data_IF_677250260973
#
_entry.id   IF_677250260973
#
_cell.length_a   1.000
_cell.length_b   1.000
_cell.length_c   1.000
_cell.angle_alpha   90.00
_cell.angle_beta   90.00
_cell.angle_gamma   90.00
#
_symmetry.space_group_name_H-M   'P 1'
#
loop_
_entity.id
_entity.type
_entity.pdbx_description
1 polymer ?
#
# COMPACT_ATOMS: atom_id res chain seq x y z
N UNK A 1 -17.46 9.00 32.78
CA UNK A 1 -15.69 8.68 32.98
C UNK A 1 -15.06 9.43 31.28
N UNK A 2 -13.80 10.46 32.07
CA UNK A 2 -13.35 10.97 31.14
C UNK A 2 -12.67 10.52 30.13
N UNK A 3 -12.31 11.58 28.64
CA UNK A 3 -11.95 10.20 27.50
C UNK A 3 -10.76 9.43 27.64
N UNK A 4 -9.50 10.18 28.19
CA UNK A 4 -8.31 10.07 28.46
C UNK A 4 -8.27 8.92 29.22
N UNK A 5 -9.05 8.71 30.22
CA UNK A 5 -9.18 7.74 31.65
C UNK A 5 -9.41 6.62 30.57
N UNK A 6 -10.76 6.53 29.92
CA UNK A 6 -10.61 5.42 28.57
C UNK A 6 -9.58 5.12 27.59
N UNK A 7 -9.00 5.89 27.25
CA UNK A 7 -7.81 5.36 26.32
C UNK A 7 -6.49 4.65 27.62
N UNK A 8 -6.63 4.86 28.83
CA UNK A 8 -5.65 4.45 29.83
C UNK A 8 -5.65 2.96 30.86
N UNK A 9 -7.66 2.76 30.06
CA UNK A 9 -7.99 1.44 30.42
C UNK A 9 -7.03 0.45 30.40
N UNK A 10 -7.43 -0.74 31.37
CA UNK A 10 -6.18 -1.92 31.00
C UNK A 10 -6.62 -2.77 30.32
N UNK A 11 -7.66 -2.83 29.18
CA UNK A 11 -8.00 -3.56 28.49
C UNK A 11 -7.87 -2.75 27.17
N UNK A 12 -7.88 -1.58 27.05
CA UNK A 12 -7.79 -0.83 25.54
C UNK A 12 -6.17 -0.85 25.77
N UNK A 13 -5.46 -0.78 26.50
CA UNK A 13 -3.79 -0.76 27.09
C UNK A 13 -3.06 -2.33 26.08
N UNK A 14 -3.78 -2.91 26.88
CA UNK A 14 -3.30 -5.31 26.19
C UNK A 14 -4.31 -5.11 25.06
N UNK A 15 -4.68 -4.23 24.41
CA UNK A 15 -5.06 -4.67 22.97
C UNK A 15 -4.24 -3.62 22.35
N UNK A 16 -3.56 -2.67 22.42
CA UNK A 16 -2.68 -1.75 21.92
C UNK A 16 -1.38 -2.04 22.02
N UNK A 17 -1.14 -2.99 23.20
CA UNK A 17 0.46 -3.75 23.12
C UNK A 17 0.80 -4.68 22.74
N UNK A 18 -0.50 -5.72 21.99
CA UNK A 18 -0.73 -7.30 21.27
C UNK A 18 -0.49 -6.17 19.60
N UNK A 19 -1.20 -5.29 19.45
CA UNK A 19 -1.03 -4.56 18.19
C UNK A 19 0.21 -3.95 17.97
N UNK A 20 0.89 -3.25 18.99
CA UNK A 20 2.43 -3.31 18.54
C UNK A 20 3.44 -4.39 18.44
N UNK A 21 3.26 -5.09 19.05
CA UNK A 21 3.86 -6.31 19.13
C UNK A 21 3.80 -7.02 17.74
N UNK A 22 2.66 -7.36 17.52
CA UNK A 22 2.25 -8.53 15.84
C UNK A 22 2.81 -7.63 14.68
N UNK A 23 2.98 -6.39 14.96
CA UNK A 23 3.44 -5.32 13.73
C UNK A 23 4.81 -5.70 13.62
N UNK A 24 5.94 -6.15 14.48
CA UNK A 24 7.50 -6.28 15.13
C UNK A 24 8.14 -5.00 13.62
N UNK A 25 7.54 -3.85 14.31
CA UNK A 25 7.97 -2.70 13.43
C UNK A 25 9.56 -2.47 14.10
N UNK A 26 10.41 -1.71 13.02
CA UNK A 26 11.56 -1.40 13.70
C UNK A 26 11.43 -0.33 14.65
N UNK A 27 12.90 -0.60 15.56
CA UNK A 27 12.85 0.19 16.77
C UNK A 27 13.08 2.06 16.56
N UNK A 28 12.37 2.64 17.52
CA UNK A 28 12.46 4.74 17.38
C UNK A 28 13.92 4.80 17.37
N UNK A 29 14.14 6.28 17.45
CA UNK A 29 15.52 6.93 17.92
C UNK A 29 16.14 6.21 19.34
N UNK A 30 15.52 5.78 20.28
CA UNK A 30 15.71 5.13 21.30
C UNK A 30 16.61 3.69 21.47
N UNK A 31 15.94 2.95 20.33
CA UNK A 31 16.70 1.54 19.90
C UNK A 31 15.92 0.53 20.05
N UNK A 32 14.80 0.65 21.15
CA UNK A 32 14.20 -0.09 21.82
C UNK A 32 13.46 -1.29 20.98
N UNK A 33 13.28 -2.14 21.05
CA UNK A 33 12.61 -3.20 19.79
C UNK A 33 11.10 -3.37 20.49
N UNK A 34 10.44 -3.88 19.51
CA UNK A 34 8.84 -4.23 19.96
C UNK A 34 9.06 -5.85 21.10
N UNK A 35 10.36 -5.96 20.79
CA UNK A 35 10.32 -7.65 21.79
C UNK A 35 10.36 -7.10 23.58
N UNK A 36 11.35 -6.10 23.55
CA UNK A 36 11.43 -5.70 24.44
C UNK A 36 10.20 -4.30 25.66
N UNK A 37 9.35 -4.14 25.06
CA UNK A 37 8.09 -3.21 25.33
C UNK A 37 7.68 -4.24 25.90
N UNK A 38 7.13 -5.10 25.97
CA UNK A 38 6.55 -6.03 27.91
C UNK A 38 7.21 -5.19 28.70
N UNK A 39 8.45 -5.67 28.77
CA UNK A 39 9.73 -5.38 30.37
C UNK A 39 10.01 -4.21 30.74
N UNK A 40 9.97 -3.17 29.75
CA UNK A 40 10.25 -1.83 29.62
C UNK A 40 8.69 -0.90 30.15
N UNK A 41 7.72 -1.57 29.82
CA UNK A 41 6.31 -0.73 30.52
C UNK A 41 6.17 -1.40 31.80
N UNK A 42 6.59 -2.38 32.02
CA UNK A 42 6.55 -3.41 33.26
C UNK A 42 7.18 -2.39 34.74
N UNK A 43 8.24 -1.80 34.16
CA UNK A 43 9.11 -0.74 35.41
C UNK A 43 8.50 0.23 34.71
N UNK A 44 8.75 0.96 33.71
CA UNK A 44 8.13 2.49 34.04
C UNK A 44 7.10 2.95 33.58
N UNK A 45 5.79 2.20 33.27
CA UNK A 45 4.84 2.25 33.11
C UNK A 45 3.85 3.12 34.27
N UNK A 46 4.71 3.17 35.54
CA UNK A 46 3.86 4.01 36.57
C UNK A 46 4.05 5.43 36.43
N UNK A 47 4.90 6.36 36.22
CA UNK A 47 5.29 6.94 35.98
C UNK A 47 5.39 7.58 34.61
N UNK A 48 5.04 6.65 33.50
CA UNK A 48 4.60 7.60 32.03
C UNK A 48 3.07 7.62 32.25
N UNK A 49 2.08 6.68 33.04
CA UNK A 49 0.88 7.10 32.50
C UNK A 49 0.48 8.46 34.19
N UNK A 50 0.83 8.73 35.24
CA UNK A 50 1.01 9.56 35.74
C UNK A 50 1.46 10.90 34.82
N UNK A 51 2.55 11.01 34.17
CA UNK A 51 2.61 11.95 33.42
C UNK A 51 2.10 12.33 32.42
N UNK A 52 0.67 11.06 31.58
CA UNK A 52 -0.11 11.25 30.96
C UNK A 52 -1.17 11.83 31.45
N UNK A 53 -1.61 11.58 32.72
CA UNK A 53 -2.59 12.24 33.55
C UNK A 53 -2.43 13.83 34.14
N UNK A 54 -1.12 13.82 34.06
CA UNK A 54 -1.07 15.48 34.32
C UNK A 54 -1.05 16.15 33.43
N UNK A 55 -0.65 15.37 32.23
CA UNK A 55 -0.26 16.25 30.94
C UNK A 55 1.06 16.65 30.74
N UNK A 56 2.13 16.32 31.67
CA UNK A 56 3.55 16.52 31.29
C UNK A 56 4.15 15.82 30.40
N UNK A 57 3.62 14.85 30.09
CA UNK A 57 4.17 13.40 29.03
C UNK A 57 4.80 14.69 27.95
N UNK A 58 5.98 14.28 27.26
CA UNK A 58 6.24 14.81 26.28
C UNK A 58 7.22 13.78 25.43
N UNK A 59 6.27 13.46 23.93
CA UNK A 59 6.21 12.02 23.16
C UNK A 59 8.58 12.43 22.96
N UNK A 60 8.46 11.66 22.83
CA UNK A 60 10.14 11.17 21.57
C UNK A 60 10.19 11.69 20.44
N UNK A 61 10.81 12.40 19.93
CA UNK A 61 11.15 12.96 18.34
C UNK A 61 11.04 11.53 17.59
N UNK A 62 10.47 11.75 16.34
CA UNK A 62 10.43 10.58 15.16
C UNK A 62 11.87 10.04 14.37
N UNK A 63 12.47 9.02 14.60
CA UNK A 63 13.34 8.66 13.80
C UNK A 63 13.17 8.78 12.13
N UNK A 64 14.01 9.67 11.42
CA UNK A 64 13.80 10.00 10.04
C UNK A 64 14.40 9.16 9.03
N UNK A 65 13.37 8.49 8.68
CA UNK A 65 13.78 6.98 7.28
C UNK A 65 13.30 7.24 6.08
N UNK A 66 14.66 7.15 5.14
CA UNK A 66 14.36 7.76 3.48
C UNK A 66 14.03 6.21 3.01
N UNK A 67 12.66 6.37 2.30
CA UNK A 67 12.52 4.54 1.67
C UNK A 67 11.70 5.62 -0.01
N UNK A 68 12.76 4.58 -0.66
CA UNK A 68 12.20 4.51 -1.88
C UNK A 68 10.81 4.56 -2.38
N UNK A 69 10.00 5.61 -3.16
CA UNK A 69 8.36 5.74 -3.93
C UNK A 69 8.83 4.58 -5.35
N UNK A 70 7.98 4.01 -5.27
CA UNK A 70 7.71 3.24 -5.99
C UNK A 70 7.83 4.22 -7.78
N UNK A 71 7.34 5.35 -7.77
CA UNK A 71 7.68 6.43 -9.12
C UNK A 71 8.11 7.34 -9.25
N UNK A 72 9.76 6.91 -8.26
CA UNK A 72 10.64 7.73 -8.31
C UNK A 72 10.33 8.65 -6.76
N UNK A 73 11.67 9.52 -6.61
CA UNK A 73 11.93 10.12 -5.27
C UNK A 73 12.04 9.53 -4.33
N UNK A 74 11.67 10.22 -2.86
CA UNK A 74 12.02 9.74 -1.53
C UNK A 74 10.85 9.76 -0.82
N UNK A 75 10.30 8.90 0.03
CA UNK A 75 9.26 8.86 1.24
C UNK A 75 10.05 9.26 2.69
N UNK A 76 10.03 10.15 2.76
CA UNK A 76 10.46 10.35 4.52
C UNK A 76 9.29 9.69 5.46
N UNK A 77 9.94 8.69 6.30
CA UNK A 77 9.14 8.16 6.71
C UNK A 77 9.62 9.07 8.70
N UNK A 78 8.51 8.89 9.38
CA UNK A 78 8.82 9.27 10.83
C UNK A 78 8.50 8.34 12.26
N UNK A 79 9.39 6.91 12.02
CA UNK A 79 9.41 5.97 13.20
C UNK A 79 9.30 6.64 14.56
N UNK A 80 8.48 6.99 15.12
CA UNK A 80 7.86 6.85 16.62
C UNK A 80 8.53 5.63 17.38
N UNK A 81 9.32 6.03 18.96
CA UNK A 81 9.35 4.93 19.63
C UNK A 81 8.51 3.86 19.78
N UNK A 82 8.92 2.85 20.48
CA UNK A 82 7.95 1.84 20.76
C UNK A 82 6.72 2.28 21.66
N UNK A 83 6.71 2.78 22.43
CA UNK A 83 6.56 3.29 23.96
C UNK A 83 5.31 4.33 23.22
N UNK A 84 5.44 5.34 22.45
CA UNK A 84 4.64 6.64 21.53
C UNK A 84 3.74 5.71 20.55
N UNK A 85 4.27 4.55 19.94
CA UNK A 85 3.39 3.54 18.69
C UNK A 85 2.29 2.98 19.90
N UNK A 86 2.96 2.36 20.78
CA UNK A 86 1.57 1.93 21.76
C UNK A 86 0.77 2.80 22.77
N UNK A 87 0.94 4.02 23.24
CA UNK A 87 -0.01 5.13 23.62
C UNK A 87 -0.37 5.96 22.01
N UNK A 88 -0.04 6.11 20.92
CA UNK A 88 -0.54 6.48 19.62
C UNK A 88 -1.99 5.11 19.67
N UNK A 89 -1.50 4.18 19.76
CA UNK A 89 -2.29 2.70 19.29
C UNK A 89 -3.75 2.52 20.22
N UNK A 90 -3.27 3.36 21.51
CA UNK A 90 -4.67 3.50 22.78
C UNK A 90 -5.44 4.45 22.41
N UNK A 91 -4.74 5.67 22.16
CA UNK A 91 -5.72 6.76 21.19
C UNK A 91 -6.65 6.83 20.08
N UNK A 92 -5.66 5.82 19.16
CA UNK A 92 -6.40 5.72 17.89
C UNK A 92 -7.57 4.37 18.05
N UNK A 93 -7.47 3.88 19.07
CA UNK A 93 -8.64 2.70 19.14
C UNK A 93 -9.91 3.03 20.01
N UNK A 94 -9.58 4.18 20.88
CA UNK A 94 -10.90 5.15 21.13
C UNK A 94 -11.47 6.22 20.23
N UNK A 95 -10.16 6.77 19.88
CA UNK A 95 -10.75 7.69 18.81
C UNK A 95 -11.86 7.38 17.84
N UNK A 96 -11.17 6.19 16.91
CA UNK A 96 -12.40 5.41 16.18
C UNK A 96 -13.60 5.47 16.04
N UNK A 97 -14.18 4.55 17.56
CA UNK A 97 -15.72 4.99 17.28
C UNK A 97 -16.56 6.26 17.14
N UNK A 98 -15.35 7.25 18.26
CA UNK A 98 -16.19 8.61 18.08
C UNK A 98 -15.94 9.46 16.32
N UNK A 99 -15.12 9.19 15.69
CA UNK A 99 -15.17 9.83 13.91
C UNK A 99 -15.58 8.63 13.04
N UNK A 100 -15.12 7.48 13.06
CA UNK A 100 -15.23 6.58 11.92
C UNK A 100 -16.84 6.64 11.49
N UNK A 101 -17.84 6.08 12.47
CA UNK A 101 -18.73 6.34 12.22
C UNK A 101 -19.42 7.42 11.22
N UNK A 102 -19.13 8.75 11.24
CA UNK A 102 -19.65 10.35 10.89
C UNK A 102 -18.77 10.32 9.62
N UNK A 103 -17.90 9.44 8.93
CA UNK A 103 -16.85 10.04 7.43
C UNK A 103 -18.01 9.21 6.93
N UNK A 104 -17.77 10.32 5.53
CA UNK A 104 -18.26 9.96 4.28
C UNK A 104 -18.26 8.67 4.08
N UNK A 105 -19.63 8.09 3.34
CA UNK A 105 -19.39 6.80 2.75
C UNK A 105 -18.81 6.31 1.49
N UNK A 106 -18.23 7.28 1.00
CA UNK A 106 -17.55 7.77 0.07
C UNK A 106 -16.02 7.43 0.33
N UNK A 107 -15.29 8.13 1.80
CA UNK A 107 -14.08 7.90 1.81
C UNK A 107 -14.08 6.21 3.01
N UNK A 108 -12.73 5.66 2.10
CA UNK A 108 -11.86 4.26 1.95
C UNK A 108 -11.10 3.60 2.73
N UNK A 109 -10.02 4.80 2.83
CA UNK A 109 -8.89 4.68 3.54
C UNK A 109 -8.31 4.87 4.64
N UNK A 110 -7.74 3.69 5.23
CA UNK A 110 -7.48 3.77 6.75
C UNK A 110 -8.75 3.59 7.90
N UNK A 111 -9.92 3.01 7.15
CA UNK A 111 -10.74 2.56 7.86
C UNK A 111 -11.00 1.19 8.22
N UNK A 112 -11.74 1.02 9.33
CA UNK A 112 -12.19 -0.54 9.32
C UNK A 112 -13.07 -1.10 8.58
N UNK A 113 -13.10 -2.33 8.22
CA UNK A 113 -14.48 -2.90 7.27
C UNK A 113 -14.26 -2.18 5.91
N UNK A 114 -13.45 -1.16 5.42
CA UNK A 114 -13.44 -0.39 4.10
C UNK A 114 -12.10 -0.97 3.40
N UNK A 115 -12.18 -1.43 2.13
CA UNK A 115 -10.89 -1.85 1.15
C UNK A 115 -10.88 -0.94 0.40
N UNK A 116 -9.72 -0.75 -0.42
CA UNK A 116 -9.33 -0.29 -1.84
C UNK A 116 -10.26 -1.31 -2.54
N UNK A 117 -10.67 -1.96 -2.42
CA UNK A 117 -11.83 -2.78 -3.86
C UNK A 117 -12.95 -1.95 -3.81
N UNK A 118 -13.74 -1.98 -2.73
CA UNK A 118 -14.98 -1.05 -2.60
C UNK A 118 -15.04 0.32 -3.06
N UNK A 119 -13.74 0.75 -2.93
CA UNK A 119 -13.65 2.11 -4.08
C UNK A 119 -13.14 2.24 -5.23
N UNK A 120 -12.70 0.62 -5.93
CA UNK A 120 -12.55 0.80 -7.11
C UNK A 120 -14.40 0.37 -7.66
N UNK A 121 -15.14 -0.51 -7.08
CA UNK A 121 -15.94 -1.03 -7.67
C UNK A 121 -16.55 -0.08 -7.98
N UNK A 122 -17.13 0.97 -6.14
CA UNK A 122 -17.74 2.15 -6.59
C UNK A 122 -17.48 3.05 -7.92
N UNK A 123 -16.27 3.33 -8.25
CA UNK A 123 -15.78 3.78 -9.25
C UNK A 123 -15.99 3.21 -10.26
N UNK A 124 -15.93 1.81 -10.58
CA UNK A 124 -16.86 1.74 -11.98
C UNK A 124 -18.73 1.64 -11.89
N UNK A 125 -18.89 1.28 -11.08
CA UNK A 125 -20.47 1.98 -11.03
C UNK A 125 -20.83 3.43 -11.41
N UNK A 126 -19.77 4.23 -11.06
CA UNK A 126 -19.90 5.83 -11.37
C UNK A 126 -19.94 5.73 -13.13
N UNK A 127 -18.73 4.97 -13.22
CA UNK A 127 -18.30 5.10 -14.99
C UNK A 127 -19.77 4.65 -16.22
N UNK A 128 -19.77 3.22 -15.29
CA UNK A 128 -21.56 2.80 -16.06
C UNK A 128 -22.47 3.59 -16.13
N UNK A 129 -23.38 4.62 -14.89
CA UNK A 129 -23.78 5.18 -14.90
C UNK A 129 -23.83 7.06 -15.47
N UNK A 130 -22.82 6.32 -16.66
CA UNK A 130 -22.47 7.67 -17.75
C UNK A 130 -21.47 9.05 -17.04
N UNK A 131 -20.82 8.88 -15.94
CA UNK A 131 -19.70 9.60 -15.28
C UNK A 131 -18.76 9.12 -16.51
N UNK A 132 -18.30 9.87 -17.27
CA UNK A 132 -17.18 9.01 -18.15
C UNK A 132 -15.77 9.85 -18.26
N UNK A 133 -16.05 10.67 -17.21
CA UNK A 133 -14.65 11.50 -17.33
C UNK A 133 -14.20 11.36 -15.73
N UNK A 134 -13.28 11.35 -15.43
CA UNK A 134 -12.22 11.08 -14.14
C UNK A 134 -11.34 12.73 -13.50
N UNK A 135 -11.88 13.85 -12.07
CA UNK A 135 -10.76 14.81 -11.66
C UNK A 135 -9.95 14.07 -10.66
N UNK A 136 -9.07 13.72 -10.94
CA UNK A 136 -7.85 12.73 -9.98
C UNK A 136 -6.90 14.00 -9.45
N UNK A 137 -7.28 14.34 -7.87
CA UNK A 137 -7.14 14.90 -6.84
C UNK A 137 -5.50 14.09 -6.52
N UNK A 138 -4.21 15.17 -6.44
CA UNK A 138 -3.32 14.67 -5.99
C UNK A 138 -2.70 15.42 -4.92
N UNK A 139 -2.58 15.35 -3.65
CA UNK A 139 -2.04 16.36 -2.69
C UNK A 139 -0.26 16.63 -2.32
N UNK A 140 0.17 17.22 -2.96
CA UNK A 140 1.63 17.50 -2.59
C UNK A 140 2.27 17.18 -0.94
N UNK A 141 2.79 16.28 -1.07
CA UNK A 141 3.45 16.14 0.30
C UNK A 141 2.37 15.76 1.41
N UNK A 142 1.78 15.30 1.32
CA UNK A 142 0.08 15.32 2.07
C UNK A 142 0.52 15.51 3.57
N UNK A 143 1.25 14.50 4.08
CA UNK A 143 1.41 14.19 5.05
C UNK A 143 2.25 15.09 5.69
N UNK A 144 3.06 15.79 5.29
CA UNK A 144 4.47 16.89 5.53
C UNK A 144 3.81 18.30 5.67
N UNK A 145 2.60 18.21 4.65
CA UNK A 145 2.02 20.00 4.64
C UNK A 145 0.62 19.83 5.78
N UNK A 146 0.15 18.98 6.72
CA UNK A 146 -0.66 19.29 7.47
C UNK A 146 -0.59 20.31 8.49
N UNK A 147 -1.16 21.31 8.36
CA UNK A 147 -1.29 22.38 9.55
C UNK A 147 -2.45 21.54 10.96
N UNK A 148 -1.27 22.39 11.71
CA UNK A 148 -1.65 21.66 13.47
C UNK A 148 -2.71 22.20 13.81
N UNK A 149 -3.02 23.52 13.89
CA UNK A 149 -4.46 24.32 14.56
C UNK A 149 -5.22 24.12 13.44
N UNK A 150 -5.70 23.67 11.91
CA UNK A 150 -6.69 23.29 11.41
C UNK A 150 -7.15 21.77 11.81
N UNK A 151 -5.65 21.32 11.83
CA UNK A 151 -6.22 19.41 12.28
C UNK A 151 -6.84 19.59 13.41
N UNK A 152 -6.12 20.28 14.43
CA UNK A 152 -6.51 20.40 15.80
C UNK A 152 -8.11 20.85 16.13
N UNK A 153 -8.67 22.16 15.52
CA UNK A 153 -9.83 22.74 15.37
C UNK A 153 -10.85 21.65 14.83
N UNK A 154 -10.37 20.57 13.91
CA UNK A 154 -11.40 19.74 13.27
C UNK A 154 -11.29 18.22 14.39
N UNK A 155 -9.93 17.92 15.15
CA UNK A 155 -10.29 16.81 16.58
C UNK A 155 -11.02 17.52 17.44
N UNK A 156 -11.35 18.92 17.85
CA UNK A 156 -11.70 19.05 18.88
C UNK A 156 -13.38 19.58 18.07
N UNK A 157 -14.31 19.20 17.16
CA UNK A 157 -15.69 19.50 17.34
C UNK A 157 -16.09 18.16 17.72
N UNK A 158 -15.44 16.88 18.12
CA UNK A 158 -15.98 15.99 18.52
C UNK A 158 -15.60 15.53 19.99
N UNK A 159 -13.75 15.58 19.84
CA UNK A 159 -13.67 15.13 21.51
C UNK A 159 -13.28 16.37 22.40
N UNK A 160 -13.79 16.80 23.50
CA UNK A 160 -13.88 17.52 24.37
C UNK A 160 -12.95 17.33 25.75
N UNK A 161 -12.37 16.68 25.51
CA UNK A 161 -11.41 15.99 26.79
C UNK A 161 -9.86 17.11 26.56
N UNK A 162 -9.52 18.31 27.12
CA UNK A 162 -8.05 19.03 26.99
C UNK A 162 -6.80 18.54 27.33
N UNK A 163 -7.00 17.46 28.21
CA UNK A 163 -5.66 16.74 27.98
C UNK A 163 -5.40 15.58 26.51
N UNK A 164 -6.56 14.83 26.08
CA UNK A 164 -6.10 14.00 25.33
C UNK A 164 -5.86 14.94 23.68
N UNK A 165 -6.68 16.30 23.70
CA UNK A 165 -6.25 17.64 22.83
C UNK A 165 -4.65 18.01 22.68
N UNK A 166 -4.21 17.80 24.41
CA UNK A 166 -2.92 18.47 23.93
C UNK A 166 -1.62 17.21 23.88
N UNK A 167 -2.28 16.01 24.44
CA UNK A 167 -1.37 14.80 23.87
C UNK A 167 -1.07 14.78 22.39
N UNK A 168 -2.66 15.03 21.96
CA UNK A 168 -2.35 14.77 20.06
C UNK A 168 -1.22 15.88 19.57
N UNK A 169 -1.60 17.32 20.41
CA UNK A 169 -0.67 18.23 19.24
C UNK A 169 0.37 17.99 20.04
N UNK A 170 1.28 17.39 21.24
CA UNK A 170 2.36 17.44 21.43
C UNK A 170 3.16 16.16 20.61
N UNK A 171 2.00 15.18 20.24
CA UNK A 171 3.01 14.01 19.12
C UNK A 171 2.96 15.04 17.73
N UNK A 172 2.33 16.06 16.97
CA UNK A 172 2.30 16.69 16.09
C UNK A 172 3.79 17.44 16.31
N UNK A 173 3.63 18.19 17.64
CA UNK A 173 5.12 19.08 17.75
C UNK A 173 6.74 18.47 18.05
N UNK A 174 6.61 16.91 17.99
CA UNK A 174 6.79 15.70 19.07
C UNK A 174 8.62 16.12 17.99
N UNK A 175 8.93 16.49 17.06
CA UNK A 175 9.76 16.95 15.79
C UNK A 175 10.50 15.38 15.24
N UNK A 176 11.56 15.83 14.86
CA UNK A 176 11.98 14.75 14.10
C UNK A 176 13.88 14.54 14.55
N UNK A 177 14.74 13.60 14.74
CA UNK A 177 15.47 13.39 15.10
C UNK A 177 16.08 13.26 13.61
N UNK A 178 17.20 14.10 13.44
CA UNK A 178 18.25 13.75 12.34
C UNK A 178 19.90 13.93 12.71
N UNK A 179 20.27 12.43 12.43
CA UNK A 179 21.89 12.82 12.89
C UNK A 179 22.25 13.32 14.68
N UNK A 180 21.22 12.87 15.15
CA UNK A 180 21.37 13.60 16.75
C UNK A 180 20.48 14.52 16.72
N UNK A 181 20.21 15.53 15.88
CA UNK A 181 19.32 16.67 16.46
C UNK A 181 17.92 16.62 16.17
N UNK A 182 17.46 17.39 17.47
CA UNK A 182 15.95 17.51 17.44
C UNK A 182 15.90 18.87 16.39
N UNK A 183 14.99 18.70 15.47
CA UNK A 183 14.62 19.53 14.56
C UNK A 183 12.61 20.01 14.22
N UNK A 184 11.87 20.97 15.31
CA UNK A 184 11.03 21.28 15.06
C UNK A 184 10.30 21.06 14.36
N UNK A 185 9.02 20.62 14.22
CA UNK A 185 7.93 20.84 12.87
C UNK A 185 6.72 21.52 13.18
N UNK A 186 6.76 22.39 12.29
CA UNK A 186 5.75 23.48 12.31
C UNK A 186 4.70 23.04 12.00
N UNK A 187 4.57 22.09 10.93
CA UNK A 187 3.70 21.59 9.71
C UNK A 187 4.10 19.44 9.90
N UNK A 188 2.96 19.31 9.53
CA UNK A 188 2.64 18.03 9.29
C UNK A 188 2.32 17.22 10.29
N UNK A 189 2.34 15.74 9.96
CA UNK A 189 1.97 14.15 10.99
C UNK A 189 3.18 13.42 10.26
N UNK A 190 3.42 12.84 11.37
CA UNK A 190 4.47 11.59 11.28
C UNK A 190 4.10 10.92 10.38
N UNK A 191 5.25 10.36 9.12
CA UNK A 191 4.27 9.57 8.55
C UNK A 191 5.06 8.14 8.70
N UNK A 192 4.32 7.38 9.31
CA UNK A 192 4.87 6.37 10.45
C UNK A 192 4.33 6.40 11.64
N UNK A 193 3.51 6.92 11.87
CA UNK A 193 2.83 7.04 13.77
C UNK A 193 1.17 6.50 13.36
N UNK A 194 1.28 5.80 14.16
CA UNK A 194 -0.04 4.61 14.09
C UNK A 194 -1.54 5.46 14.16
N UNK A 195 -1.48 7.19 14.72
CA UNK A 195 -2.39 7.84 14.92
C UNK A 195 -2.75 8.65 13.72
N UNK A 196 -1.49 9.12 13.13
CA UNK A 196 -1.79 9.95 11.86
C UNK A 196 -2.39 9.53 10.49
N UNK A 197 -3.16 8.35 10.36
CA UNK A 197 -3.75 7.93 9.44
C UNK A 197 -5.18 8.38 9.56
N UNK A 198 -5.98 8.23 10.94
CA UNK A 198 -6.97 8.78 11.50
C UNK A 198 -6.89 10.28 11.25
N UNK A 199 -5.82 11.12 11.49
CA UNK A 199 -5.90 12.52 11.86
C UNK A 199 -5.77 12.89 10.06
N UNK A 200 -5.16 12.32 9.41
CA UNK A 200 -5.63 12.54 7.91
C UNK A 200 -7.05 12.60 7.30
N UNK A 201 -7.61 11.61 7.97
CA UNK A 201 -9.27 11.42 7.35
C UNK A 201 -10.19 12.98 8.14
N UNK A 202 -9.94 13.04 9.47
CA UNK A 202 -10.43 13.83 10.31
C UNK A 202 -10.47 15.31 9.74
N UNK A 203 -9.07 15.65 9.12
CA UNK A 203 -9.08 16.86 8.37
C UNK A 203 -9.45 16.53 7.22
N UNK A 204 -9.62 15.63 6.16
CA UNK A 204 -10.44 15.32 4.78
C UNK A 204 -11.49 15.21 5.11
N UNK A 205 -12.35 15.02 5.90
CA UNK A 205 -13.81 14.83 5.97
C UNK A 205 -14.85 16.13 5.50
N UNK A 206 -14.04 17.33 5.86
CA UNK A 206 -14.62 18.02 5.44
C UNK A 206 -14.57 18.54 3.95
N UNK A 207 -13.43 18.12 3.25
CA UNK A 207 -13.60 18.11 1.75
C UNK A 207 -14.47 17.10 1.39
N UNK A 208 -15.05 15.56 2.11
CA UNK A 208 -15.52 14.59 1.84
C UNK A 208 -17.26 15.45 1.86
N UNK A 209 -17.61 16.16 3.23
CA UNK A 209 -18.60 17.19 3.50
C UNK A 209 -19.18 17.81 2.56
N UNK A 210 -17.75 19.08 1.90
CA UNK A 210 -18.30 19.94 0.69
C UNK A 210 -18.75 18.86 -0.59
N UNK A 211 -18.05 17.81 -1.08
CA UNK A 211 -18.29 16.99 -2.36
C UNK A 211 -19.55 16.86 -2.12
N UNK A 212 -20.05 16.04 -0.63
CA UNK A 212 -21.67 15.39 -0.44
C UNK A 212 -22.49 16.62 -0.46
N UNK A 213 -22.20 17.71 0.11
CA UNK A 213 -23.02 19.21 -0.31
C UNK A 213 -23.40 19.23 -1.66
N UNK A 214 -22.28 19.70 -2.55
CA UNK A 214 -22.22 19.71 -3.99
C UNK A 214 -22.73 18.38 -5.10
N UNK A 215 -23.68 17.32 -3.92
CA UNK A 215 -23.89 16.32 -5.28
C UNK A 215 -23.80 15.27 -5.94
N UNK A 216 -21.68 15.68 -5.75
CA UNK A 216 -20.75 15.07 -6.66
C UNK A 216 -20.67 13.46 -6.40
N UNK A 217 -19.96 12.98 -7.42
CA UNK A 217 -19.94 11.47 -7.27
C UNK A 217 -18.61 11.28 -7.59
N UNK A 218 -17.98 10.49 -6.10
CA UNK A 218 -16.37 10.74 -5.84
C UNK A 218 -16.24 9.48 -5.10
N UNK A 219 -15.03 8.64 -5.27
CA UNK A 219 -14.02 8.08 -4.51
C UNK A 219 -12.79 8.93 -3.53
N UNK A 220 -12.78 8.34 -2.56
CA UNK A 220 -11.26 8.94 -1.47
C UNK A 220 -10.47 7.75 -1.24
N UNK A 221 -9.22 7.59 -1.30
CA UNK A 221 -8.94 6.62 -0.50
C UNK A 221 -7.37 7.61 -0.05
N UNK A 222 -7.59 7.66 1.06
CA UNK A 222 -6.40 8.69 1.78
C UNK A 222 -6.75 9.77 1.54
N UNK A 223 -5.48 10.35 0.60
CA UNK A 223 -4.94 11.46 0.21
C UNK A 223 -5.62 11.45 -1.91
N UNK A 224 -5.36 10.56 -2.14
CA UNK A 224 -5.93 9.98 -3.53
C UNK A 224 -7.59 10.22 -3.36
N UNK A 225 -8.03 11.44 -4.16
CA UNK A 225 -9.84 11.73 -4.31
C UNK A 225 -9.89 11.84 -5.90
N UNK A 226 -10.82 10.85 -6.19
CA UNK A 226 -11.46 10.72 -7.20
C UNK A 226 -12.62 11.57 -7.32
N UNK A 227 -13.40 12.42 -8.93
CA UNK A 227 -14.72 12.65 -8.68
C UNK A 227 -14.50 12.29 -9.93
N UNK A 228 -15.52 12.04 -10.30
CA UNK A 228 -16.59 11.51 -11.27
C UNK A 228 -17.67 12.49 -12.05
N UNK A 229 -16.96 13.06 -13.54
CA UNK A 229 -18.00 14.18 -13.69
C UNK A 229 -18.86 13.34 -15.45
N UNK A 230 -19.88 13.60 -15.91
CA UNK A 230 -20.14 13.26 -17.03
C UNK A 230 -19.02 14.02 -18.16
N UNK A 231 -18.86 15.09 -17.99
CA UNK A 231 -18.18 15.79 -19.17
C UNK A 231 -16.92 16.67 -18.62
N UNK A 232 -16.01 16.87 -19.85
CA UNK A 232 -14.66 17.16 -19.38
C UNK A 232 -14.80 18.63 -18.72
N UNK A 233 -15.70 18.73 -19.31
CA UNK A 233 -15.65 21.05 -19.26
C UNK A 233 -16.47 20.92 -17.61
N UNK A 234 -17.09 20.24 -17.23
CA UNK A 234 -17.79 19.86 -15.68
C UNK A 234 -16.47 19.22 -14.75
N UNK A 235 -15.52 18.54 -15.17
CA UNK A 235 -14.64 17.87 -14.83
C UNK A 235 -13.89 19.38 -14.58
N UNK A 236 -13.31 20.01 -15.46
CA UNK A 236 -12.29 21.15 -14.91
C UNK A 236 -12.96 22.03 -14.15
N UNK A 237 -14.30 22.52 -14.23
CA UNK A 237 -14.58 23.49 -13.42
C UNK A 237 -14.48 22.64 -11.97
N UNK A 238 -15.15 21.96 -11.99
CA UNK A 238 -14.81 21.14 -10.52
C UNK A 238 -13.54 21.32 -10.23
N UNK A 239 -12.79 20.56 -10.94
CA UNK A 239 -11.12 20.78 -10.28
C UNK A 239 -10.78 22.38 -9.52
N UNK A 240 -11.09 23.10 -10.09
CA UNK A 240 -10.76 24.60 -10.06
C UNK A 240 -11.22 25.24 -8.82
N UNK A 241 -12.64 24.41 -8.45
CA UNK A 241 -13.34 25.20 -7.12
C UNK A 241 -12.64 24.36 -6.02
N UNK A 242 -12.39 22.81 -6.51
CA UNK A 242 -11.88 22.10 -5.18
C UNK A 242 -10.62 22.17 -5.01
N UNK A 243 -9.64 22.89 -6.08
CA UNK A 243 -8.53 23.46 -5.73
C UNK A 243 -8.66 24.79 -4.63
N UNK A 244 -9.39 25.36 -4.93
CA UNK A 244 -9.43 26.84 -4.02
C UNK A 244 -9.66 26.28 -2.99
N UNK A 245 -10.97 25.10 -2.74
CA UNK A 245 -11.42 24.97 -1.50
C UNK A 245 -10.37 24.31 -0.21
N UNK A 246 -9.51 23.47 -1.01
CA UNK A 246 -8.32 22.86 -0.93
C UNK A 246 -7.50 23.74 -0.11
N UNK A 247 -6.42 24.59 -1.09
CA UNK A 247 -5.41 26.07 -0.54
C UNK A 247 -6.33 26.73 0.47
N UNK A 248 -7.28 27.19 0.20
CA UNK A 248 -7.97 28.73 1.03
C UNK A 248 -8.60 27.95 2.51
N UNK A 249 -9.22 27.10 2.93
CA UNK A 249 -10.19 26.54 4.14
C UNK A 249 -9.13 25.55 4.86
N UNK A 250 -8.34 24.39 4.11
CA UNK A 250 -7.75 23.61 4.52
C UNK A 250 -5.86 23.64 4.73
N UNK A 251 -5.75 24.97 3.68
CA UNK A 251 -4.23 25.32 3.76
C UNK A 251 -3.42 24.08 3.20
N UNK A 252 -4.14 23.11 2.03
CA UNK A 252 -3.26 22.13 1.60
C UNK A 252 -3.11 22.53 -0.26
N UNK A 253 -1.82 22.59 -0.33
CA UNK A 253 -1.39 22.50 -2.01
C UNK A 253 -1.78 21.04 -2.44
N UNK A 254 -2.18 21.24 -3.83
CA UNK A 254 -2.43 20.11 -4.66
C UNK A 254 -1.56 20.33 -5.64
N UNK A 255 -0.79 18.89 -6.06
CA UNK A 255 0.15 18.69 -7.00
C UNK A 255 -0.53 19.01 -8.38
N UNK A 256 -0.16 19.99 -9.24
CA UNK A 256 -0.94 20.40 -10.59
C UNK A 256 -0.22 19.19 -11.62
N UNK A 257 0.36 19.01 -11.37
CA UNK A 257 1.17 17.88 -12.80
C UNK A 257 0.96 16.47 -12.27
N UNK A 258 0.43 16.15 -11.54
CA UNK A 258 -0.47 14.94 -10.85
C UNK A 258 -1.88 14.85 -11.00
N UNK A 259 -2.38 16.49 -10.87
CA UNK A 259 -3.58 15.93 -10.47
C UNK A 259 -4.59 16.64 -11.84
N UNK A 260 -5.36 15.79 -12.37
CA UNK A 260 -5.50 15.77 -14.11
C UNK A 260 -7.16 15.33 -14.21
N UNK A 261 -7.71 16.50 -15.44
CA UNK A 261 -8.98 15.54 -15.80
C UNK A 261 -9.30 14.94 -17.31
N UNK A 262 -9.23 13.73 -16.99
CA UNK A 262 -8.89 12.64 -17.60
C UNK A 262 -10.17 11.50 -18.21
N UNK A 263 -10.04 10.78 -18.82
CA UNK A 263 -10.57 9.44 -19.64
C UNK A 263 -10.57 8.88 -17.84
N UNK A 264 -11.22 7.65 -17.21
CA UNK A 264 -11.16 6.87 -16.27
C UNK A 264 -9.71 5.59 -16.81
N UNK A 265 -10.11 5.51 -17.94
CA UNK A 265 -8.95 4.31 -18.81
C UNK A 265 -7.80 4.42 -18.92
N UNK A 266 -7.42 6.21 -18.86
CA UNK A 266 -6.12 6.57 -19.10
C UNK A 266 -5.60 6.85 -17.67
N UNK A 267 -6.07 6.84 -16.86
CA UNK A 267 -5.62 6.94 -15.19
C UNK A 267 -5.78 5.65 -14.85
N UNK A 268 -4.57 5.81 -13.27
CA UNK A 268 -4.40 5.12 -12.33
C UNK A 268 -5.33 5.48 -11.62
N UNK A 269 -5.65 4.26 -10.59
CA UNK A 269 -6.78 4.06 -9.10
C UNK A 269 -6.36 2.92 -7.89
N UNK A 270 -5.47 2.91 -7.39
CA UNK A 270 -5.33 1.76 -6.43
C UNK A 270 -4.55 0.82 -7.35
N UNK A 271 -3.82 0.88 -7.97
CA UNK A 271 -3.14 0.24 -8.68
C UNK A 271 -3.91 -0.84 -9.87
N UNK A 272 -5.25 -0.55 -10.29
CA UNK A 272 -6.24 -0.75 -11.20
C UNK A 272 -6.19 1.00 -12.35
N UNK A 273 -7.00 0.10 -13.29
CA UNK A 273 -7.58 1.24 -14.43
C UNK A 273 -8.60 0.72 -14.86
N UNK A 274 -9.26 1.05 -15.70
CA UNK A 274 -10.61 0.82 -16.50
C UNK A 274 -10.45 0.26 -17.92
N UNK A 275 -11.35 -0.19 -18.78
CA UNK A 275 -11.35 -0.42 -20.29
C UNK A 275 -11.99 0.70 -20.56
N UNK A 276 -12.15 1.10 -22.07
CA UNK A 276 -12.97 2.25 -22.89
C UNK A 276 -13.96 1.89 -23.47
N UNK A 277 -14.31 -0.01 -22.97
CA UNK A 277 -15.38 0.13 -23.31
C UNK A 277 -16.90 0.73 -22.67
N UNK A 278 -17.79 0.30 -23.21
CA UNK A 278 -19.14 0.86 -22.90
C UNK A 278 -19.01 0.43 -21.25
N UNK A 279 -19.18 -1.09 -21.24
CA UNK A 279 -19.09 -1.41 -19.86
C UNK A 279 -17.71 -1.67 -19.55
N UNK A 280 -17.28 -0.76 -18.99
CA UNK A 280 -16.36 -0.31 -18.35
C UNK A 280 -15.55 -1.58 -17.50
N UNK A 281 -14.65 -2.31 -17.69
CA UNK A 281 -14.19 -3.55 -16.97
C UNK A 281 -13.00 -3.35 -16.09
N UNK A 282 -12.99 -3.84 -14.84
CA UNK A 282 -11.69 -3.44 -14.04
C UNK A 282 -10.38 -3.83 -14.90
N UNK A 283 -9.30 -3.29 -14.97
CA UNK A 283 -7.77 -4.07 -15.71
C UNK A 283 -6.62 -3.75 -14.60
N UNK A 284 -5.56 -4.06 -14.84
CA UNK A 284 -4.08 -3.46 -14.23
C UNK A 284 -4.17 -2.65 -14.82
N UNK A 285 -3.37 -1.64 -13.78
CA UNK A 285 -2.66 -0.42 -14.49
C UNK A 285 -0.89 -0.71 -14.90
N UNK A 286 -0.94 -0.08 -15.89
CA UNK A 286 0.34 -0.29 -16.32
C UNK A 286 1.55 -0.56 -15.67
N UNK A 287 1.67 0.63 -14.74
CA UNK A 287 2.56 0.37 -13.20
C UNK A 287 2.71 -0.27 -12.56
N UNK A 288 1.49 -1.24 -12.34
CA UNK A 288 1.17 -2.44 -11.45
C UNK A 288 1.98 -3.41 -12.37
N UNK A 289 1.57 -3.86 -13.75
CA UNK A 289 2.34 -4.84 -14.07
C UNK A 289 3.75 -4.68 -14.15
N UNK A 290 4.59 -3.25 -14.51
CA UNK A 290 5.76 -3.04 -14.79
C UNK A 290 6.31 -3.68 -12.84
N UNK A 291 5.98 -2.94 -12.14
CA UNK A 291 6.21 -3.31 -10.62
C UNK A 291 6.58 -4.91 -10.28
N UNK A 292 4.87 -5.61 -10.71
CA UNK A 292 5.15 -7.01 -10.70
C UNK A 292 6.80 -7.63 -11.57
N UNK A 293 6.86 -7.10 -12.92
CA UNK A 293 7.58 -7.72 -13.65
C UNK A 293 8.94 -7.66 -13.04
N UNK A 294 9.17 -5.95 -12.25
CA UNK A 294 10.52 -5.98 -11.95
C UNK A 294 11.10 -6.53 -10.82
N UNK A 295 10.08 -6.87 -9.79
CA UNK A 295 10.05 -7.69 -8.85
C UNK A 295 10.40 -9.00 -8.75
N UNK A 296 9.71 -9.60 -9.69
CA UNK A 296 10.04 -11.36 -10.65
C UNK A 296 11.34 -11.23 -11.03
N UNK A 297 11.73 -9.89 -11.96
CA UNK A 297 12.94 -10.35 -12.33
C UNK A 297 14.32 -9.87 -11.31
N UNK A 298 14.21 -9.22 -9.77
CA UNK A 298 14.70 -9.64 -8.64
C UNK A 298 14.71 -10.92 -8.17
N UNK A 299 13.60 -11.84 -8.14
CA UNK A 299 13.44 -13.15 -7.54
C UNK A 299 13.92 -14.09 -8.57
N UNK A 300 14.01 -13.98 -9.74
CA UNK A 300 14.66 -14.75 -10.92
C UNK A 300 15.75 -14.29 -11.54
N UNK A 301 16.91 -13.59 -10.35
CA UNK A 301 18.37 -13.21 -10.95
C UNK A 301 19.05 -14.44 -11.24
N UNK A 302 19.48 -15.00 -12.30
CA UNK A 302 20.70 -15.95 -12.64
C UNK A 302 21.85 -15.43 -11.43
N UNK A 303 21.97 -14.62 -11.16
CA UNK A 303 23.17 -14.20 -10.38
C UNK A 303 23.37 -14.42 -8.61
N UNK A 304 21.38 -14.34 -8.16
CA UNK A 304 21.43 -15.33 -7.19
C UNK A 304 21.54 -16.40 -6.90
N UNK A 305 22.69 -16.62 -6.12
CA UNK A 305 22.87 -17.88 -5.69
C UNK A 305 22.21 -18.38 -4.63
N UNK A 306 20.70 -18.81 -4.88
CA UNK A 306 19.77 -19.72 -4.17
C UNK A 306 19.54 -20.85 -4.97
N UNK A 307 19.04 -21.72 -3.75
CA UNK A 307 18.48 -23.16 -4.70
C UNK A 307 16.96 -22.92 -5.54
N UNK A 308 16.40 -23.85 -6.85
CA UNK A 308 15.91 -23.71 -7.70
C UNK A 308 14.38 -23.94 -7.10
N UNK A 309 13.97 -24.25 -5.24
CA UNK A 309 13.46 -25.05 -5.08
C UNK A 309 12.53 -23.28 -4.00
N UNK A 310 13.74 -22.82 -3.37
CA UNK A 310 13.74 -21.80 -2.71
C UNK A 310 12.96 -20.32 -3.43
N UNK A 311 13.48 -20.73 -4.69
CA UNK A 311 13.37 -19.57 -5.32
C UNK A 311 11.45 -19.73 -6.10
N UNK A 312 11.37 -20.65 -6.40
CA UNK A 312 9.73 -20.82 -6.15
C UNK A 312 9.02 -20.41 -5.35
N UNK A 313 9.51 -21.51 -4.21
CA UNK A 313 8.98 -20.88 -2.65
C UNK A 313 8.91 -19.10 -2.68
N UNK A 314 9.63 -18.73 -2.94
CA UNK A 314 9.71 -17.29 -2.83
C UNK A 314 8.77 -16.32 -3.78
N UNK A 315 8.60 -17.18 -5.62
CA UNK A 315 7.81 -16.57 -6.49
C UNK A 315 6.03 -16.67 -5.79
N UNK A 316 6.14 -17.95 -5.39
CA UNK A 316 4.93 -18.49 -4.97
C UNK A 316 4.57 -17.69 -3.72
N UNK A 317 5.33 -17.49 -3.11
CA UNK A 317 4.83 -16.32 -2.03
C UNK A 317 4.21 -14.71 -2.38
N UNK A 318 5.31 -14.15 -3.17
CA UNK A 318 4.44 -13.01 -3.45
C UNK A 318 3.74 -12.77 -4.94
N UNK A 319 3.33 -13.82 -5.56
CA UNK A 319 2.53 -14.46 -6.69
C UNK A 319 0.96 -14.60 -5.82
N UNK A 320 0.87 -15.26 -5.06
CA UNK A 320 -0.49 -15.48 -4.44
C UNK A 320 -0.58 -14.51 -3.62
N UNK A 321 0.00 -13.58 -3.00
CA UNK A 321 -0.27 -12.66 -2.13
C UNK A 321 -0.68 -11.38 -3.35
N UNK A 322 -0.04 -10.94 -4.52
CA UNK A 322 -0.26 -10.17 -5.41
C UNK A 322 -1.76 -9.79 -5.97
N UNK A 323 -1.98 -12.01 -6.04
CA UNK A 323 -3.33 -12.08 -7.27
C UNK A 323 -4.47 -11.62 -6.01
N UNK A 324 -4.10 -12.24 -4.61
CA UNK A 324 -5.23 -11.64 -3.57
C UNK A 324 -5.78 -10.37 -3.36
N UNK A 325 -4.62 -9.01 -3.80
CA UNK A 325 -5.18 -7.97 -4.02
C UNK A 325 -5.54 -7.62 -5.35
N UNK A 326 -5.07 -8.26 -6.70
CA UNK A 326 -5.38 -8.17 -7.86
C UNK A 326 -6.25 -8.51 -8.51
N UNK A 327 -7.07 -9.80 -8.23
CA UNK A 327 -8.07 -10.80 -8.34
C UNK A 327 -9.37 -9.67 -8.84
N UNK A 328 -9.84 -8.38 -8.25
CA UNK A 328 -10.72 -7.42 -8.84
C UNK A 328 -10.72 -7.49 -10.29
N UNK A 329 -9.68 -7.36 -10.96
CA UNK A 329 -9.58 -7.42 -12.25
C UNK A 329 -10.96 -8.09 -13.35
N UNK A 330 -11.20 -7.59 -14.43
CA UNK A 330 -12.62 -8.56 -15.02
C UNK A 330 -11.62 -9.02 -16.61
N UNK A 331 -10.18 -9.15 -16.81
CA UNK A 331 -9.49 -8.65 -17.23
C UNK A 331 -8.47 -9.75 -17.71
N UNK A 332 -8.81 -11.35 -17.37
CA UNK A 332 -7.60 -12.26 -16.83
C UNK A 332 -6.73 -12.19 -18.30
N UNK A 333 -6.47 -12.17 -19.32
CA UNK A 333 -5.95 -12.30 -20.57
C UNK A 333 -4.43 -11.66 -20.27
N UNK A 334 -3.92 -10.55 -19.50
CA UNK A 334 -2.84 -9.93 -18.58
C UNK A 334 -1.93 -10.72 -17.80
N UNK A 335 -2.98 -11.58 -17.05
CA UNK A 335 -2.37 -13.09 -16.19
C UNK A 335 -1.99 -13.99 -16.71
N UNK A 336 -2.40 -14.29 -17.76
CA UNK A 336 -2.32 -15.82 -18.65
C UNK A 336 -0.60 -15.46 -19.43
N UNK A 337 -0.56 -14.11 -20.11
CA UNK A 337 0.74 -13.77 -20.10
C UNK A 337 2.09 -13.65 -19.31
N UNK A 338 1.55 -13.35 -18.27
CA UNK A 338 2.34 -12.99 -17.17
C UNK A 338 3.01 -13.92 -16.91
N UNK A 339 1.97 -15.59 -16.70
CA UNK A 339 2.54 -16.74 -15.92
C UNK A 339 3.19 -17.12 -17.23
N UNK A 340 3.23 -16.86 -18.40
CA UNK A 340 3.80 -17.37 -19.51
C UNK A 340 5.64 -16.57 -19.30
N UNK A 341 5.37 -15.46 -19.18
CA UNK A 341 6.29 -14.93 -19.04
C UNK A 341 7.42 -15.47 -17.54
N UNK A 342 7.13 -15.82 -16.73
CA UNK A 342 7.09 -16.12 -15.64
C UNK A 342 8.20 -17.10 -15.84
N UNK A 343 7.19 -18.32 -16.72
CA UNK A 343 7.81 -19.65 -16.40
C UNK A 343 9.06 -19.43 -17.43
N UNK A 344 9.46 -18.66 -18.54
CA UNK A 344 10.49 -17.91 -19.83
C UNK A 344 11.48 -17.46 -18.71
N UNK A 345 10.87 -17.04 -17.10
CA UNK A 345 12.06 -16.42 -16.38
C UNK A 345 12.82 -17.80 -15.59
N UNK A 346 12.36 -18.06 -15.15
CA UNK A 346 12.17 -19.65 -14.73
C UNK A 346 13.19 -20.59 -15.27
N UNK A 347 12.95 -20.86 -16.93
CA UNK A 347 14.06 -21.67 -17.90
C UNK A 347 15.12 -20.73 -17.70
N UNK A 348 15.09 -19.34 -18.14
CA UNK A 348 16.17 -18.79 -17.84
C UNK A 348 17.25 -18.91 -16.45
N UNK A 349 17.16 -19.03 -15.28
CA UNK A 349 17.86 -19.25 -14.05
C UNK A 349 18.55 -20.86 -14.39
N UNK A 350 17.44 -21.71 -14.84
CA UNK A 350 17.58 -23.47 -14.99
C UNK A 350 19.15 -23.38 -16.21
N UNK A 351 18.34 -22.76 -17.27
CA UNK A 351 19.35 -22.96 -18.38
C UNK A 351 20.79 -21.89 -17.88
N UNK A 352 21.24 -20.57 -16.86
CA UNK A 352 22.28 -20.28 -16.66
C UNK A 352 22.90 -21.43 -15.55
N UNK A 353 22.35 -22.33 -14.66
CA UNK A 353 22.71 -23.16 -13.55
C UNK A 353 23.12 -24.37 -14.75
N UNK A 354 22.48 -24.78 -15.58
CA UNK A 354 23.32 -25.82 -16.38
C UNK A 354 24.55 -25.01 -17.30
N UNK A 355 25.84 -23.88 -16.86
CA UNK A 355 27.01 -23.42 -17.27
C UNK A 355 27.41 -24.33 -18.04
N UNK A 356 27.71 -26.09 -17.87
CA UNK A 356 28.78 -26.27 -18.93
C UNK A 356 27.63 -27.06 -20.10
N UNK A 357 28.04 -27.00 -21.31
CA UNK A 357 27.63 -28.01 -22.75
C UNK A 357 27.45 -29.46 -21.83
N UNK A 358 28.07 -30.00 -21.19
CA UNK A 358 27.95 -31.41 -21.08
C UNK A 358 26.60 -31.83 -19.70
N UNK A 359 27.00 -30.52 -18.68
CA UNK A 359 25.73 -30.23 -17.77
C UNK A 359 24.79 -30.05 -18.83
N UNK A 360 24.06 -29.60 -19.86
CA UNK A 360 22.75 -29.40 -20.34
C UNK A 360 22.46 -30.38 -21.10
N UNK A 361 23.65 -31.23 -21.80
CA UNK A 361 23.39 -32.23 -22.49
C UNK A 361 22.94 -33.57 -21.07
N UNK A 362 23.41 -33.90 -20.28
CA UNK A 362 22.85 -34.44 -19.52
C UNK A 362 21.51 -34.30 -18.67
N UNK A 363 21.58 -33.39 -18.32
CA UNK A 363 20.08 -32.73 -17.93
C UNK A 363 18.74 -32.72 -18.94
N UNK A 364 19.00 -32.25 -20.32
CA UNK A 364 18.03 -32.10 -21.24
C UNK A 364 17.72 -33.67 -21.29
N UNK A 365 18.85 -34.87 -21.32
CA UNK A 365 18.40 -35.90 -21.58
C UNK A 365 18.06 -36.53 -20.36
N UNK A 366 18.08 -36.62 -19.46
CA UNK A 366 17.31 -36.59 -18.26
C UNK A 366 15.96 -36.33 -17.85
N UNK A 367 15.60 -35.71 -18.37
CA UNK A 367 14.08 -34.93 -19.10
C UNK A 367 13.50 -35.31 -20.17
N UNK A 368 14.09 -36.25 -20.56
CA UNK A 368 13.22 -37.24 -21.98
C UNK A 368 13.47 -36.02 -23.55
N UNK A 369 13.97 -35.31 -23.22
CA UNK A 369 14.36 -34.50 -24.81
C UNK A 369 14.61 -35.75 -26.04
N UNK A 370 14.71 -35.45 -27.27
CA UNK A 370 15.03 -36.51 -27.85
C UNK A 370 16.77 -35.78 -28.14
N UNK A 371 17.22 -37.08 -28.63
CA UNK A 371 19.24 -37.06 -28.98
C UNK A 371 19.20 -35.79 -29.61
N UNK A 372 18.50 -35.66 -30.79
CA UNK A 372 18.84 -34.85 -31.95
C UNK A 372 18.35 -33.28 -31.16
N UNK A 373 17.18 -33.30 -30.69
CA UNK A 373 17.19 -31.68 -30.06
C UNK A 373 17.74 -31.51 -29.05
N UNK A 374 18.53 -32.35 -28.62
CA UNK A 374 19.19 -31.94 -27.10
C UNK A 374 20.48 -31.05 -27.64
N UNK A 375 21.23 -32.24 -28.74
CA UNK A 375 22.62 -31.62 -29.44
C UNK A 375 22.39 -30.43 -30.14
N UNK A 376 21.26 -30.09 -30.56
CA UNK A 376 20.66 -28.97 -30.93
C UNK A 376 20.80 -27.63 -30.58
N UNK A 377 20.28 -27.75 -29.06
CA UNK A 377 20.63 -26.60 -28.45
C UNK A 377 21.38 -26.37 -27.50
N UNK A 378 22.19 -27.55 -27.05
CA UNK A 378 23.15 -27.42 -25.94
C UNK A 378 24.26 -26.41 -25.74
N UNK A 379 24.94 -26.46 -26.89
CA UNK A 379 25.93 -25.48 -27.74
C UNK A 379 25.29 -24.55 -28.86
N UNK A 380 24.33 -23.99 -28.28
CA UNK A 380 23.86 -22.88 -29.23
C UNK A 380 24.87 -21.95 -29.37
N UNK A 381 24.85 -21.22 -30.20
CA UNK A 381 25.54 -19.76 -30.09
C UNK A 381 24.39 -18.52 -29.75
N UNK A 382 23.06 -18.53 -29.55
CA UNK A 382 21.90 -18.14 -29.13
C UNK A 382 21.94 -17.54 -27.43
N UNK A 383 21.76 -16.01 -27.86
CA UNK A 383 22.10 -16.09 -26.29
C UNK A 383 20.80 -16.32 -25.20
N UNK A 384 21.22 -16.16 -24.08
CA UNK A 384 20.94 -16.90 -22.61
C UNK A 384 19.11 -16.55 -23.09
N UNK A 385 18.37 -15.52 -23.17
CA UNK A 385 17.14 -15.10 -23.45
C UNK A 385 16.01 -15.91 -24.80
N UNK A 386 17.18 -15.63 -25.59
CA UNK A 386 16.56 -15.80 -26.60
C UNK A 386 16.64 -17.62 -26.91
N UNK A 387 17.08 -18.48 -25.90
CA UNK A 387 17.62 -19.57 -25.93
C UNK A 387 15.84 -20.48 -25.02
N UNK A 388 15.25 -19.34 -24.11
CA UNK A 388 14.74 -19.89 -23.23
C UNK A 388 12.78 -19.88 -24.24
N UNK A 389 12.73 -19.38 -24.99
CA UNK A 389 11.90 -19.23 -26.28
C UNK A 389 11.88 -20.30 -27.56
N UNK A 390 12.84 -21.25 -27.12
CA UNK A 390 12.68 -22.02 -28.12
C UNK A 390 12.07 -23.09 -28.01
N UNK A 391 11.29 -23.98 -29.14
CA UNK A 391 10.72 -25.28 -28.81
C UNK A 391 11.51 -26.35 -28.15
N UNK A 392 12.44 -26.51 -27.92
CA UNK A 392 13.12 -27.57 -27.33
C UNK A 392 12.86 -27.14 -26.05
N UNK A 393 13.61 -25.97 -25.10
CA UNK A 393 13.23 -25.30 -24.28
C UNK A 393 11.90 -25.69 -23.74
N UNK A 394 11.03 -25.16 -24.48
CA UNK A 394 9.72 -25.07 -23.68
C UNK A 394 9.05 -26.93 -23.90
N UNK A 395 9.51 -27.60 -24.28
CA UNK A 395 9.14 -28.72 -24.44
C UNK A 395 9.69 -29.46 -23.24
N UNK A 396 11.51 -29.47 -23.01
CA UNK A 396 11.98 -29.77 -21.51
C UNK A 396 11.15 -29.31 -20.53
N UNK A 397 11.13 -28.06 -20.32
CA UNK A 397 10.49 -26.75 -19.32
C UNK A 397 9.59 -26.43 -19.34
N UNK A 398 8.50 -27.53 -19.58
CA UNK A 398 7.33 -27.06 -19.79
C UNK A 398 6.19 -26.49 -18.72
N UNK A 399 5.06 -26.19 -18.46
CA UNK A 399 4.02 -25.77 -18.00
C UNK A 399 3.92 -27.24 -16.83
N UNK A 400 3.72 -28.30 -17.21
CA UNK A 400 3.31 -29.59 -16.29
C UNK A 400 4.77 -29.92 -15.49
N UNK A 401 5.75 -29.12 -16.46
CA UNK A 401 7.31 -30.04 -15.29
C UNK A 401 7.27 -28.69 -14.13
N UNK A 402 6.97 -27.16 -14.39
CA UNK A 402 7.33 -26.23 -13.21
C UNK A 402 5.84 -26.27 -12.28
N UNK A 403 4.58 -27.30 -12.68
CA UNK A 403 3.79 -27.51 -11.65
C UNK A 403 4.47 -28.77 -10.80
N UNK A 404 4.83 -29.29 -11.33
CA UNK A 404 5.52 -30.18 -10.56
C UNK A 404 6.38 -30.19 -9.75
N UNK A 405 7.16 -29.15 -9.81
CA UNK A 405 8.16 -29.10 -9.27
C UNK A 405 7.42 -27.50 -8.18
N UNK A 406 6.39 -27.73 -8.00
CA UNK A 406 5.51 -26.99 -7.09
C UNK A 406 5.50 -25.15 -7.33
N UNK A 407 5.85 -24.63 -8.31
CA UNK A 407 5.44 -23.91 -8.72
C UNK A 407 3.58 -23.66 -9.24
N UNK A 408 3.09 -22.70 -8.50
CA UNK A 408 1.59 -22.29 -8.42
C UNK A 408 1.02 -21.58 -9.63
N UNK A 409 -0.12 -22.21 -10.07
CA UNK A 409 -0.44 -21.15 -11.37
C UNK A 409 -1.49 -19.85 -10.99
N UNK A 410 -0.91 -18.90 -11.54
CA UNK A 410 -1.30 -17.65 -11.21
C UNK A 410 -2.93 -17.27 -11.86
N UNK A 411 -2.99 -18.06 -12.68
CA UNK A 411 -4.71 -17.94 -13.34
C UNK A 411 -5.17 -19.12 -12.76
N UNK A 412 -5.09 -20.08 -12.29
CA UNK A 412 -5.89 -21.23 -11.11
C UNK A 412 -6.24 -19.89 -9.64
N UNK A 413 -5.08 -19.51 -9.35
CA UNK A 413 -5.58 -18.77 -8.14
C UNK A 413 -6.28 -18.13 -8.20
N UNK A 414 -5.98 -17.11 -9.66
CA UNK A 414 -7.27 -16.09 -9.72
C UNK A 414 -8.73 -16.35 -10.29
N UNK A 415 -8.73 -17.43 -10.30
CA UNK A 415 -10.61 -18.12 -10.35
C UNK A 415 -10.94 -18.74 -8.62
N UNK A 416 -9.98 -19.36 -8.36
CA UNK A 416 -10.72 -19.96 -7.03
C UNK A 416 -10.85 -18.25 -6.48
N UNK A 417 -9.53 -17.72 -5.89
CA UNK A 417 -10.02 -16.39 -5.26
C UNK A 417 -11.65 -15.69 -5.33
N UNK A 418 -11.36 -15.41 -6.53
CA UNK A 418 -13.05 -15.16 -7.07
C UNK A 418 -14.19 -16.12 -6.90
N UNK A 419 -14.07 -17.22 -7.15
CA UNK A 419 -15.14 -18.18 -6.34
C UNK A 419 -15.14 -17.89 -5.23
N UNK A 420 -14.21 -17.82 -4.04
CA UNK A 420 -14.31 -17.54 -2.83
C UNK A 420 -14.81 -16.57 -2.60
N UNK A 421 -14.39 -15.26 -3.39
CA UNK A 421 -15.74 -14.08 -3.01
C UNK A 421 -16.93 -14.21 -3.64
N UNK A 422 -17.24 -15.08 -4.16
CA UNK A 422 -18.85 -15.39 -4.63
C UNK A 422 -19.39 -16.16 -3.73
N UNK A 423 -18.60 -16.91 -3.11
CA UNK A 423 -19.42 -17.90 -1.73
C UNK A 423 -19.29 -17.61 -0.28
N UNK A 424 -19.20 -16.28 -0.42
CA UNK A 424 -18.52 -15.42 1.00
C UNK A 424 -19.57 -14.72 1.01
#
# INVERSE_FOLDING_TARGET
MALLENILSRSNLTKALKRVEANKGAPGMDGVSTEHLRDYLREHWPAIKQKLLEGTYQPAPVRRVEIPKPDGGVRLLGIPTVIDRFIQQAILQVLTPIFDPHFSSHSYGFRPQRRAHDAVRQAQRYIHEGYKYVVDIDLEKFFDRVHHDILMSRVARRVKDKRVLKLIRAYLKAGIMIAGIKVRSEEGTPQGGTLSPLLANILLDDLDKELEKRGLRFCRYADDCNIYARSRRAGQRVKQSIQKFLEKKLKLKVNEEKSAVDRPWRRKFLGFSFTSQRQARIRLAPQSIQRFKNKIRQLTNPNWSISMEERIKKLNQYMMGWIGYFALIETPSPLKRLEEWIRRRLRLCRWHQWKRVRTRIRELRALGLKEHEVFEIANTRKGAWRTTKTPQLHKALSKAYWLAQGLRSLTERYFDVRQDWRTA
#
